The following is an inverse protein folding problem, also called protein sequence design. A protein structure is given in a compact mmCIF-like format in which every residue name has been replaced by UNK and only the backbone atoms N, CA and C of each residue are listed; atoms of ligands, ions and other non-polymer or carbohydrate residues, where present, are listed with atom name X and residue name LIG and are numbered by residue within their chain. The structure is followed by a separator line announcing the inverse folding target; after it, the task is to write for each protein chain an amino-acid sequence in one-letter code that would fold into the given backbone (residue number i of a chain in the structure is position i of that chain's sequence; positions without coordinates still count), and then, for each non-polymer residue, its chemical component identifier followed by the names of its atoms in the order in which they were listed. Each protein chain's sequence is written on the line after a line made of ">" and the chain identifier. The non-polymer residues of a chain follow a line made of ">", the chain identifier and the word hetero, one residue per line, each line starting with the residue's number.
data_IF_371373458193
#
_entry.id   IF_371373458193
#
_cell.length_a   1.000
_cell.length_b   1.000
_cell.length_c   1.000
_cell.angle_alpha   90.00
_cell.angle_beta   90.00
_cell.angle_gamma   90.00
#
_symmetry.space_group_name_H-M   'P 1'
#
loop_
_entity.id
_entity.type
_entity.pdbx_description
1 polymer ?
#
# COMPACT_ATOMS: atom_id res chain seq x y z
N UNK A 1 79.17 -26.10 5.22
CA UNK A 1 79.04 -24.77 4.83
C UNK A 1 78.45 -24.49 3.32
N UNK A 2 77.28 -24.14 3.53
CA UNK A 2 76.32 -22.95 3.74
C UNK A 2 75.96 -22.40 2.25
N UNK A 3 74.97 -22.04 1.93
CA UNK A 3 74.38 -20.53 1.16
C UNK A 3 74.74 -20.62 -0.46
N UNK A 4 73.43 -21.54 -0.94
CA UNK A 4 72.96 -20.25 -2.08
C UNK A 4 71.28 -20.90 -2.27
N UNK A 5 71.06 -20.27 -1.70
CA UNK A 5 70.16 -19.03 -1.97
C UNK A 5 68.45 -19.65 -2.80
N UNK A 6 67.61 -19.75 -2.13
CA UNK A 6 66.25 -19.17 -1.99
C UNK A 6 65.76 -18.87 -3.84
N UNK A 7 65.35 -19.32 -4.04
CA UNK A 7 64.25 -19.32 -5.17
C UNK A 7 64.09 -19.87 -6.01
N UNK A 8 62.81 -20.52 -5.22
CA UNK A 8 61.62 -21.63 -5.92
C UNK A 8 60.30 -21.45 -4.96
N UNK A 9 60.08 -20.32 -4.08
CA UNK A 9 58.73 -20.44 -3.23
C UNK A 9 58.18 -18.77 -3.59
N UNK A 10 57.55 -18.46 -4.93
CA UNK A 10 57.21 -17.96 -5.31
C UNK A 10 56.77 -17.57 -6.83
N UNK A 11 55.41 -18.73 -7.01
CA UNK A 11 54.43 -18.03 -7.90
C UNK A 11 53.08 -19.65 -7.85
N UNK A 12 52.78 -19.47 -6.73
CA UNK A 12 50.92 -20.41 -6.58
C UNK A 12 50.25 -19.57 -5.97
N UNK A 13 50.14 -17.98 -6.58
CA UNK A 13 49.12 -17.26 -6.30
C UNK A 13 48.08 -17.68 -6.70
N UNK A 14 47.23 -18.42 -5.74
CA UNK A 14 45.75 -18.67 -6.01
C UNK A 14 44.68 -17.45 -6.84
N UNK A 15 44.78 -17.63 -7.89
CA UNK A 15 43.19 -16.65 -8.27
C UNK A 15 42.23 -17.58 -7.84
N UNK A 16 42.14 -16.85 -6.51
CA UNK A 16 40.75 -16.75 -6.39
C UNK A 16 39.96 -15.73 -6.88
N UNK A 17 39.73 -16.23 -8.25
CA UNK A 17 38.94 -15.34 -9.11
C UNK A 17 37.26 -15.04 -8.26
N UNK A 18 36.90 -14.68 -7.52
CA UNK A 18 35.44 -14.07 -6.98
C UNK A 18 35.17 -14.07 -8.49
N UNK A 19 34.22 -15.15 -8.66
CA UNK A 19 32.94 -15.15 -9.31
C UNK A 19 32.10 -14.38 -8.45
N UNK A 20 32.19 -13.11 -8.79
CA UNK A 20 30.54 -12.63 -8.06
C UNK A 20 29.69 -13.76 -9.03
N UNK A 21 28.35 -14.40 -7.54
CA UNK A 21 27.54 -15.29 -8.08
C UNK A 21 27.21 -14.89 -9.38
N UNK A 22 26.79 -16.24 -9.91
CA UNK A 22 25.71 -15.19 -11.53
C UNK A 22 24.49 -15.22 -11.11
N UNK A 23 24.37 -14.08 -11.40
CA UNK A 23 22.70 -13.27 -11.29
C UNK A 23 21.58 -14.39 -12.14
N UNK A 24 20.97 -14.46 -11.30
CA UNK A 24 19.98 -15.71 -11.31
C UNK A 24 18.77 -14.32 -12.21
N UNK A 25 19.00 -14.21 -13.26
CA UNK A 25 18.13 -13.58 -14.82
C UNK A 25 16.34 -13.91 -14.46
N UNK A 26 16.58 -15.47 -14.85
CA UNK A 26 15.38 -15.62 -15.10
C UNK A 26 14.41 -15.76 -13.86
N UNK A 27 15.04 -16.01 -12.25
CA UNK A 27 14.04 -15.42 -11.13
C UNK A 27 13.77 -13.78 -11.31
N UNK A 28 14.70 -12.75 -11.91
CA UNK A 28 13.93 -11.39 -12.06
C UNK A 28 13.39 -11.34 -13.27
N UNK A 29 12.74 -12.47 -13.95
CA UNK A 29 11.70 -12.08 -14.99
C UNK A 29 10.67 -12.81 -15.27
N UNK A 30 10.48 -13.73 -14.31
CA UNK A 30 9.60 -14.93 -14.44
C UNK A 30 8.17 -14.40 -13.59
N UNK A 31 7.87 -13.29 -13.26
CA UNK A 31 6.89 -12.94 -12.37
C UNK A 31 6.35 -12.20 -12.74
N UNK A 32 4.41 -12.66 -12.71
CA UNK A 32 3.54 -12.43 -13.08
C UNK A 32 2.84 -10.99 -12.19
N UNK A 33 2.72 -10.16 -12.84
CA UNK A 33 1.73 -9.47 -11.92
C UNK A 33 -0.28 -9.47 -12.32
N UNK A 34 -0.58 -10.26 -10.95
CA UNK A 34 -1.96 -10.27 -10.56
C UNK A 34 -2.69 -9.43 -11.09
N UNK A 35 -3.56 -9.65 -11.81
CA UNK A 35 -4.27 -8.51 -12.32
C UNK A 35 -5.89 -8.86 -12.12
N UNK A 36 -6.58 -7.68 -11.28
CA UNK A 36 -8.27 -8.11 -11.44
C UNK A 36 -9.32 -7.04 -11.33
N UNK A 37 -10.30 -7.01 -12.52
CA UNK A 37 -11.11 -5.95 -12.51
C UNK A 37 -12.99 -6.54 -12.19
N UNK A 38 -13.45 -7.89 -11.23
CA UNK A 38 -14.80 -7.53 -10.83
C UNK A 38 -14.43 -7.32 -9.34
N UNK A 39 -15.23 -6.86 -8.62
CA UNK A 39 -15.70 -6.59 -7.68
C UNK A 39 -16.55 -7.90 -7.06
N UNK A 40 -16.59 -8.54 -5.85
CA UNK A 40 -17.10 -9.38 -5.65
C UNK A 40 -17.12 -9.45 -3.76
N UNK A 41 -18.54 -10.23 -3.64
CA UNK A 41 -18.71 -10.21 -2.03
C UNK A 41 -17.69 -10.52 -1.19
N UNK A 42 -16.67 -9.81 -0.51
CA UNK A 42 -15.47 -10.46 0.32
C UNK A 42 -16.60 -10.56 1.71
N UNK A 43 -17.10 -10.23 1.81
CA UNK A 43 -17.90 -10.48 3.56
C UNK A 43 -19.50 -9.78 3.35
N UNK A 44 -20.37 -10.42 4.14
CA UNK A 44 -21.36 -9.58 4.86
C UNK A 44 -22.19 -10.51 5.88
N UNK A 45 -22.74 -9.25 6.38
CA UNK A 45 -23.51 -9.41 7.92
C UNK A 45 -24.50 -8.93 7.82
N UNK A 46 -25.09 -9.62 9.16
CA UNK A 46 -26.91 -9.80 9.14
C UNK A 46 -27.61 -8.99 10.30
N UNK A 47 -27.89 -8.09 10.80
CA UNK A 47 -28.61 -7.31 11.09
C UNK A 47 -30.03 -6.88 11.18
N UNK A 48 -30.98 -7.78 12.32
CA UNK A 48 -32.27 -7.92 11.77
C UNK A 48 -32.41 -8.62 10.87
N UNK A 49 -33.47 -7.81 9.78
CA UNK A 49 -33.80 -8.33 8.72
C UNK A 49 -32.92 -7.38 7.45
N UNK A 50 -31.85 -7.40 7.84
CA UNK A 50 -31.17 -6.52 6.76
C UNK A 50 -29.47 -7.11 6.98
N UNK A 51 -29.14 -7.25 5.34
CA UNK A 51 -27.39 -7.67 5.43
C UNK A 51 -27.28 -7.11 4.33
N UNK A 52 -26.01 -6.19 5.21
CA UNK A 52 -24.92 -5.94 4.52
C UNK A 52 -24.32 -6.58 3.86
N UNK A 53 -23.63 -6.74 2.10
CA UNK A 53 -22.76 -6.79 1.63
C UNK A 53 -21.23 -6.34 1.52
N UNK A 54 -20.23 -6.57 1.54
CA UNK A 54 -19.25 -5.39 1.65
C UNK A 54 -18.30 -6.15 -0.09
N UNK A 55 -18.36 -5.74 -1.40
CA UNK A 55 -17.65 -5.81 -1.95
C UNK A 55 -16.08 -5.60 -1.96
N UNK A 56 -15.23 -6.29 -2.82
CA UNK A 56 -13.82 -5.76 -2.75
C UNK A 56 -13.26 -6.22 -4.05
N UNK A 57 -12.25 -6.10 -4.51
CA UNK A 57 -11.71 -6.67 -5.75
C UNK A 57 -11.28 -7.89 -5.66
N UNK A 58 -12.08 -8.97 -7.00
CA UNK A 58 -11.71 -10.03 -6.40
C UNK A 58 -12.14 -10.95 -4.88
N UNK A 59 -13.17 -10.27 -4.36
CA UNK A 59 -14.12 -10.75 -3.08
C UNK A 59 -12.78 -10.68 -2.31
N UNK A 60 -11.26 -10.13 -2.05
CA UNK A 60 -10.53 -10.32 -1.10
C UNK A 60 -10.01 -8.70 -0.42
N UNK A 61 -9.72 -8.98 0.62
CA UNK A 61 -8.94 -8.17 1.53
C UNK A 61 -7.48 -8.21 1.39
N UNK A 62 -7.18 -7.30 0.83
CA UNK A 62 -6.41 -7.07 0.69
C UNK A 62 -4.49 -6.21 1.73
N UNK A 63 -3.94 -6.58 2.35
CA UNK A 63 -3.09 -5.28 2.49
C UNK A 63 -2.91 -4.48 1.56
N UNK A 64 -2.65 -2.52 1.73
CA UNK A 64 -3.21 -1.55 0.74
C UNK A 64 -4.08 -1.44 0.53
N UNK A 65 -4.50 -0.25 -0.67
CA UNK A 65 -5.54 0.07 -0.53
C UNK A 65 -6.64 -0.57 -0.90
N UNK A 66 -7.73 -0.61 -0.77
CA UNK A 66 -9.28 -1.82 -1.15
C UNK A 66 -10.52 -0.70 -1.59
N UNK A 67 -10.40 -0.55 -2.80
CA UNK A 67 -11.88 0.07 -3.07
C UNK A 67 -12.97 -0.64 -2.20
N UNK A 68 -13.83 -0.13 -1.66
CA UNK A 68 -15.20 -1.25 -1.44
C UNK A 68 -16.64 -0.36 -1.94
N UNK A 69 -17.18 -1.60 -1.95
CA UNK A 69 -18.58 -1.58 -2.12
C UNK A 69 -19.77 -2.03 -1.24
N UNK A 70 -20.63 -0.80 -1.19
CA UNK A 70 -21.33 -1.27 0.47
C UNK A 70 -23.02 -1.47 -0.48
N UNK A 71 -23.43 -2.69 -0.07
CA UNK A 71 -25.09 -3.24 -0.26
C UNK A 71 -25.25 -3.37 0.58
N UNK A 72 -26.74 -2.46 0.71
CA UNK A 72 -27.70 -3.33 1.62
C UNK A 72 -28.90 -3.89 1.49
N UNK A 73 -29.35 -5.26 1.94
CA UNK A 73 -30.61 -5.84 1.12
C UNK A 73 -31.26 -5.92 2.41
N UNK A 74 -33.08 -6.50 2.32
CA UNK A 74 -33.52 -7.22 3.05
C UNK A 74 -33.35 -8.82 2.95
N UNK A 75 -33.52 -9.28 3.82
CA UNK A 75 -33.26 -10.89 3.74
C UNK A 75 -33.87 -11.96 3.46
N UNK A 76 -35.40 -11.18 3.68
CA UNK A 76 -36.83 -12.00 3.40
C UNK A 76 -37.16 -12.15 1.79
N UNK A 77 -36.70 -11.04 1.46
CA UNK A 77 -36.77 -11.27 -0.19
C UNK A 77 -35.52 -10.56 -1.62
N UNK A 78 -34.70 -10.42 -0.89
CA UNK A 78 -33.46 -10.27 -1.38
C UNK A 78 -33.16 -9.14 -2.26
N UNK A 79 -34.00 -7.58 -1.94
CA UNK A 79 -34.14 -6.63 -2.39
C UNK A 79 -33.04 -6.15 -1.89
N UNK A 80 -32.39 -4.62 -2.79
CA UNK A 80 -32.02 -3.80 -2.09
C UNK A 80 -33.10 -2.39 -1.26
N UNK A 81 -32.76 -1.90 -0.80
CA UNK A 81 -33.18 -1.46 0.58
C UNK A 81 -32.85 0.18 0.21
N UNK A 82 -33.09 1.25 0.31
CA UNK A 82 -33.08 2.83 0.73
C UNK A 82 -32.01 2.51 2.09
N UNK A 83 -31.45 2.31 2.45
CA UNK A 83 -30.23 2.79 3.29
C UNK A 83 -29.25 4.08 3.26
N UNK A 84 -29.53 4.76 4.00
CA UNK A 84 -28.76 5.69 4.90
C UNK A 84 -27.68 5.82 5.78
N UNK A 85 -26.71 7.05 6.02
CA UNK A 85 -26.16 7.01 7.42
C UNK A 85 -25.14 5.59 7.73
N UNK A 86 -24.27 4.95 6.42
CA UNK A 86 -23.40 3.80 6.29
C UNK A 86 -22.21 4.49 6.60
N UNK A 87 -21.99 3.60 8.15
CA UNK A 87 -20.03 4.05 8.26
C UNK A 87 -19.49 2.61 8.28
N UNK A 88 -18.27 2.24 8.56
CA UNK A 88 -17.73 2.10 8.09
C UNK A 88 -15.93 2.06 8.86
N UNK A 89 -16.25 1.12 9.71
CA UNK A 89 -14.93 1.22 10.85
C UNK A 89 -13.94 0.07 10.56
N UNK A 90 -13.29 -0.03 10.22
CA UNK A 90 -12.02 -1.20 10.72
C UNK A 90 -11.07 -0.85 11.73
N UNK A 91 -10.91 -2.08 12.96
CA UNK A 91 -10.03 -2.14 13.87
C UNK A 91 -9.26 -3.31 13.61
N UNK A 92 -7.90 -2.91 14.21
CA UNK A 92 -6.65 -4.20 14.19
C UNK A 92 -6.95 -4.52 15.81
N UNK A 93 -6.67 -5.14 16.25
CA UNK A 93 -6.50 -5.72 17.45
C UNK A 93 -4.79 -6.21 17.66
N UNK A 94 -4.03 -6.25 18.18
CA UNK A 94 -2.42 -6.81 18.41
C UNK A 94 -2.20 -6.81 19.72
N UNK A 95 -1.96 -8.23 19.92
CA UNK A 95 -1.56 -8.41 21.09
C UNK A 95 -1.83 -8.11 22.34
N UNK A 96 -3.88 -7.86 21.80
CA UNK A 96 -4.66 -6.61 23.40
C UNK A 96 -4.32 -5.14 23.02
N UNK A 97 -3.57 -4.42 22.00
CA UNK A 97 -4.24 -3.10 21.88
C UNK A 97 -4.94 -3.08 20.79
N UNK A 98 -5.69 -2.26 20.46
CA UNK A 98 -6.28 -1.49 19.45
C UNK A 98 -5.74 -1.27 18.35
N UNK A 99 -5.52 -0.51 17.38
CA UNK A 99 -5.58 0.65 16.56
C UNK A 99 -6.44 0.23 14.90
N UNK A 100 -6.46 1.18 14.34
CA UNK A 100 -7.05 1.11 12.60
C UNK A 100 -5.93 1.69 11.48
N UNK A 101 -6.78 1.59 10.59
CA UNK A 101 -6.32 2.17 9.15
C UNK A 101 -6.68 3.29 8.49
N UNK A 102 -6.02 3.94 7.44
CA UNK A 102 -7.28 4.95 6.89
C UNK A 102 -8.32 4.46 6.46
N UNK A 103 -9.51 5.21 6.54
CA UNK A 103 -10.81 4.20 6.04
C UNK A 103 -11.58 5.71 5.59
N UNK A 104 -12.19 5.40 5.08
CA UNK A 104 -13.64 6.16 4.16
C UNK A 104 -14.21 5.98 5.77
N UNK A 105 -14.60 6.52 6.87
CA UNK A 105 -15.97 6.27 8.10
C UNK A 105 -17.35 6.50 7.49
N UNK A 106 -17.57 7.82 6.25
CA UNK A 106 -19.48 7.62 6.36
C UNK A 106 -19.23 7.27 4.99
N UNK A 107 -19.34 6.36 4.18
CA UNK A 107 -19.47 6.28 3.16
C UNK A 107 -20.74 6.50 2.38
N UNK A 108 -20.29 7.14 1.03
CA UNK A 108 -21.39 7.62 0.16
C UNK A 108 -22.54 6.63 -0.86
N UNK A 109 -23.32 7.23 -1.36
CA UNK A 109 -24.26 6.34 -1.98
C UNK A 109 -24.06 7.48 -3.17
N UNK A 110 -23.05 6.21 -4.24
CA UNK A 110 -23.23 6.34 -5.82
C UNK A 110 -24.64 5.49 -6.41
N UNK A 111 -25.47 6.84 -6.66
CA UNK A 111 -26.94 6.87 -7.42
C UNK A 111 -26.29 5.63 -8.79
N UNK A 112 -26.10 5.90 -9.57
CA UNK A 112 -25.87 5.53 -10.89
C UNK A 112 -25.17 4.27 -10.88
N UNK A 113 -24.36 4.05 -9.95
CA UNK A 113 -24.05 2.18 -9.54
C UNK A 113 -24.54 2.03 -8.67
N UNK A 114 -25.15 2.30 -7.82
CA UNK A 114 -26.16 1.70 -6.70
C UNK A 114 -26.40 1.12 -5.61
N UNK A 115 -24.91 1.47 -5.34
CA UNK A 115 -23.76 1.03 -3.81
C UNK A 115 -23.42 2.27 -3.38
N UNK A 116 -23.09 1.86 -1.91
CA UNK A 116 -22.28 3.16 -1.28
C UNK A 116 -20.79 2.91 -1.43
N UNK A 117 -19.88 3.85 -2.04
CA UNK A 117 -18.26 3.94 -2.45
C UNK A 117 -18.03 4.06 -1.05
N UNK A 118 -17.02 3.26 -1.03
CA UNK A 118 -15.57 3.74 0.28
C UNK A 118 -14.04 3.19 0.11
N UNK A 119 -14.03 3.39 1.14
CA UNK A 119 -12.05 2.80 0.47
C UNK A 119 -11.50 2.34 2.28
N UNK A 120 -10.26 1.46 2.58
CA UNK A 120 -9.59 1.08 3.74
C UNK A 120 -8.14 0.74 2.96
N UNK A 121 -7.30 1.06 3.48
CA UNK A 121 -6.00 0.90 3.62
C UNK A 121 -5.54 0.02 4.67
N UNK A 122 -5.72 -1.11 4.57
CA UNK A 122 -5.62 -2.17 5.46
C UNK A 122 -3.90 -2.23 5.60
N UNK A 123 -3.49 -2.07 6.99
CA UNK A 123 -1.45 -1.87 7.23
C UNK A 123 -0.96 -3.06 7.79
N UNK A 124 -1.98 -4.26 8.14
CA UNK A 124 -1.67 -4.87 8.27
C UNK A 124 -2.37 -6.76 7.55
N UNK A 125 -1.44 -7.78 7.45
CA UNK A 125 -1.86 -9.09 7.53
C UNK A 125 -3.11 -9.74 8.27
N UNK A 126 -3.78 -9.78 8.35
CA UNK A 126 -4.42 -11.49 9.44
C UNK A 126 -3.18 -12.12 10.10
N UNK A 127 -3.28 -12.11 11.35
CA UNK A 127 -2.01 -13.45 11.28
C UNK A 127 -2.47 -13.59 12.86
N UNK A 128 -1.77 -15.08 13.60
CA UNK A 128 -2.52 -14.82 15.05
C UNK A 128 -2.29 -14.06 16.17
N UNK A 129 -1.34 -13.23 15.72
CA UNK A 129 -1.23 -11.83 17.00
C UNK A 129 -2.07 -11.18 16.62
N UNK A 130 -2.90 -10.92 15.26
CA UNK A 130 -3.25 -9.64 14.51
C UNK A 130 -5.03 -10.46 14.39
N UNK A 131 -5.89 -9.68 14.26
CA UNK A 131 -7.07 -10.13 14.21
C UNK A 131 -7.63 -8.24 13.42
N UNK A 132 -8.50 -8.07 12.32
CA UNK A 132 -9.25 -7.36 11.93
C UNK A 132 -10.83 -7.52 11.96
N UNK A 133 -11.39 -6.36 12.81
CA UNK A 133 -12.92 -6.51 12.80
C UNK A 133 -13.45 -5.29 12.66
N UNK A 134 -14.47 -5.31 11.58
CA UNK A 134 -15.24 -4.52 10.80
C UNK A 134 -16.54 -4.37 11.55
N UNK A 135 -16.50 -2.70 11.99
CA UNK A 135 -17.97 -2.12 13.05
C UNK A 135 -18.73 -1.35 12.04
N UNK A 136 -19.65 -1.81 11.72
CA UNK A 136 -20.59 -0.89 10.69
C UNK A 136 -21.97 -0.84 11.49
N UNK A 137 -22.17 0.74 11.15
CA UNK A 137 -23.82 0.48 11.53
C UNK A 137 -24.40 1.42 9.96
N UNK A 138 -25.71 1.68 9.87
CA UNK A 138 -26.54 1.94 9.16
C UNK A 138 -28.22 2.09 9.10
N UNK A 139 -28.70 3.28 8.59
CA UNK A 139 -30.15 3.19 8.78
C UNK A 139 -31.29 2.55 7.55
N UNK A 140 -32.05 2.33 7.80
CA UNK A 140 -33.40 1.51 7.22
C UNK A 140 -34.34 2.41 7.72
N UNK A 141 -35.70 2.71 7.06
CA UNK A 141 -36.67 3.25 7.56
C UNK A 141 -36.41 3.99 9.31
N UNK A 142 -35.29 5.28 9.29
CA UNK A 142 -34.97 5.70 10.30
C UNK A 142 -34.29 4.87 11.72
N UNK A 143 -34.85 3.72 11.83
CA UNK A 143 -33.96 2.85 12.58
C UNK A 143 -32.34 2.46 12.35
N UNK A 144 -31.92 2.67 13.31
CA UNK A 144 -30.48 2.52 13.02
C UNK A 144 -30.41 0.97 13.50
N UNK A 145 -29.03 0.15 12.66
CA UNK A 145 -28.74 -1.00 13.04
C UNK A 145 -27.49 -0.57 13.10
N UNK A 146 -26.08 -1.81 13.97
CA UNK A 146 -24.92 -2.12 14.23
C UNK A 146 -24.86 -3.49 14.05
N UNK A 147 -23.79 -3.65 13.96
CA UNK A 147 -23.39 -4.73 13.46
C UNK A 147 -21.89 -4.74 13.01
N UNK A 148 -21.25 -6.19 14.10
CA UNK A 148 -19.73 -6.24 14.02
C UNK A 148 -19.15 -7.63 13.28
N UNK A 149 -17.70 -7.88 12.73
CA UNK A 149 -17.76 -8.87 11.72
C UNK A 149 -16.24 -9.56 12.29
N UNK A 150 -15.54 -10.59 12.18
CA UNK A 150 -13.99 -10.42 11.84
C UNK A 150 -13.67 -10.76 10.52
N UNK A 151 -12.82 -10.16 9.69
CA UNK A 151 -12.07 -10.04 8.46
C UNK A 151 -10.95 -10.90 8.45
N UNK A 152 -10.57 -11.85 7.22
CA UNK A 152 -9.18 -12.03 6.88
C UNK A 152 -8.85 -11.09 6.35
N UNK A 153 -7.82 -10.18 6.09
CA UNK A 153 -6.52 -9.50 5.47
C UNK A 153 -5.81 -10.17 4.82
N UNK A 154 -5.74 -10.61 3.95
CA UNK A 154 -4.47 -11.34 3.01
C UNK A 154 -3.11 -10.54 2.93
N UNK A 155 -2.38 -11.29 2.43
CA UNK A 155 -1.02 -10.50 1.57
C UNK A 155 -1.50 -10.11 0.31
N UNK A 156 -0.56 -8.57 0.05
CA UNK A 156 -0.67 -8.00 -1.11
C UNK A 156 -0.15 -8.85 -2.01
N UNK A 157 -0.80 -9.12 -3.56
CA UNK A 157 0.16 -10.62 -4.13
C UNK A 157 0.60 -9.29 -5.03
N UNK A 158 0.00 -8.28 -5.54
CA UNK A 158 0.59 -7.42 -6.39
C UNK A 158 1.14 -6.37 -5.72
N UNK A 159 3.07 -6.00 -5.91
CA UNK A 159 3.34 -5.17 -5.47
C UNK A 159 3.30 -3.59 -5.99
N UNK A 160 2.68 -3.55 -7.00
CA UNK A 160 2.11 -2.27 -7.88
C UNK A 160 0.72 -1.80 -6.81
N UNK A 161 0.41 -2.05 -5.55
CA UNK A 161 -1.01 -2.44 -5.04
C UNK A 161 -0.12 -1.67 -3.24
N UNK A 162 1.03 -2.29 -3.14
CA UNK A 162 1.95 -2.07 -2.12
C UNK A 162 1.50 -0.67 -1.60
N UNK A 163 2.36 -0.61 -0.26
CA UNK A 163 1.96 0.60 0.99
C UNK A 163 2.93 0.87 2.01
N UNK A 164 3.39 1.73 2.47
CA UNK A 164 4.02 2.06 3.56
C UNK A 164 3.32 2.77 4.87
N UNK A 165 4.31 2.74 5.80
CA UNK A 165 3.79 3.57 6.92
C UNK A 165 5.28 3.92 7.79
N UNK A 166 5.30 5.24 7.88
CA UNK A 166 6.48 6.11 8.46
C UNK A 166 6.01 7.17 9.49
N UNK A 167 6.99 7.84 10.34
CA UNK A 167 6.63 8.75 11.05
C UNK A 167 7.49 9.76 10.63
N UNK A 168 6.79 10.74 10.11
CA UNK A 168 8.03 12.09 9.81
C UNK A 168 8.60 12.32 10.37
N UNK A 169 9.53 13.63 10.16
CA UNK A 169 9.98 15.20 10.98
C UNK A 169 9.46 15.49 11.73
N UNK A 170 8.30 15.87 11.60
CA UNK A 170 7.15 16.58 12.22
C UNK A 170 6.83 15.57 13.60
N UNK A 171 7.28 14.51 13.36
CA UNK A 171 6.78 12.91 14.73
C UNK A 171 5.05 12.96 14.10
N UNK A 172 4.06 13.34 13.11
CA UNK A 172 2.68 12.36 12.84
C UNK A 172 3.53 11.38 12.04
N UNK A 173 2.57 10.63 12.04
CA UNK A 173 2.09 8.68 11.49
C UNK A 173 1.79 9.26 10.22
N UNK A 174 2.55 8.84 8.75
CA UNK A 174 1.96 8.40 7.83
C UNK A 174 2.13 7.28 7.02
N UNK A 175 0.58 7.31 6.29
CA UNK A 175 0.56 6.19 5.43
C UNK A 175 0.50 6.59 3.57
N UNK A 176 1.39 5.71 3.33
CA UNK A 176 1.80 6.08 1.70
C UNK A 176 0.79 4.81 1.33
N UNK A 177 -0.34 4.69 0.03
CA UNK A 177 -0.64 3.19 -0.68
C UNK A 177 -0.40 3.63 -1.99
N UNK A 178 -0.30 2.75 -2.83
CA UNK A 178 -0.14 2.83 -4.18
C UNK A 178 -1.61 2.01 -4.78
N UNK A 179 -2.14 2.85 -5.66
CA UNK A 179 -3.88 2.49 -6.13
C UNK A 179 -3.35 2.14 -7.66
N UNK A 180 -2.94 2.96 -8.10
CA UNK A 180 -2.70 3.13 -10.18
C UNK A 180 -1.04 2.67 -10.28
N UNK A 181 -0.52 2.02 -11.30
CA UNK A 181 -1.40 0.76 -12.00
C UNK A 181 -1.10 -0.10 -11.34
N UNK A 182 -2.43 -1.16 -11.78
CA UNK A 182 -2.55 -2.61 -11.32
C UNK A 182 -1.51 -3.37 -11.77
N UNK A 183 -1.26 -3.07 -13.19
CA UNK A 183 -0.18 -3.53 -13.90
C UNK A 183 0.07 -2.93 -15.32
N UNK A 184 1.07 -2.08 -14.87
CA UNK A 184 2.09 -1.52 -15.35
C UNK A 184 2.81 -1.82 -17.10
N UNK A 185 2.98 -0.97 -17.75
CA UNK A 185 3.45 -1.16 -19.05
C UNK A 185 4.97 -0.88 -19.78
N UNK A 186 5.80 -1.35 -20.41
CA UNK A 186 6.72 -0.86 -20.93
C UNK A 186 6.63 0.63 -21.78
N UNK A 187 6.58 1.51 -20.92
CA UNK A 187 5.87 2.70 -20.85
C UNK A 187 5.66 3.94 -19.96
N UNK A 188 5.46 5.04 -19.97
CA UNK A 188 4.79 6.17 -18.67
C UNK A 188 3.72 5.52 -18.92
N UNK A 189 3.23 4.75 -17.55
CA UNK A 189 2.45 4.82 -16.78
C UNK A 189 1.39 6.18 -15.65
N UNK A 190 0.50 6.49 -15.68
CA UNK A 190 -0.17 7.01 -14.63
C UNK A 190 -0.08 6.01 -13.25
N UNK A 191 0.85 6.89 -12.27
CA UNK A 191 0.86 6.97 -11.27
C UNK A 191 -0.20 7.39 -9.65
N UNK A 192 -1.03 6.46 -9.42
CA UNK A 192 -1.81 7.01 -8.20
C UNK A 192 -1.90 6.79 -6.78
N UNK A 193 -1.76 7.57 -6.12
CA UNK A 193 -1.10 7.20 -4.74
C UNK A 193 -1.97 7.78 -3.50
N UNK A 194 -2.70 7.21 -2.86
CA UNK A 194 -3.28 7.93 -1.24
C UNK A 194 -2.45 8.05 -0.37
N UNK A 195 -2.48 9.34 0.42
CA UNK A 195 -1.24 9.93 1.31
C UNK A 195 -2.51 10.24 2.76
N UNK A 196 -2.33 9.38 3.95
CA UNK A 196 -2.89 9.35 4.85
C UNK A 196 -2.28 10.13 5.85
N UNK A 197 -2.74 10.25 6.86
CA UNK A 197 -2.38 11.49 8.47
C UNK A 197 -3.12 10.07 9.54
N UNK A 198 -2.22 9.75 10.72
CA UNK A 198 -2.55 9.55 12.05
C UNK A 198 -3.67 10.38 12.31
N UNK A 199 -5.11 10.69 13.24
CA UNK A 199 -5.15 11.81 13.76
C UNK A 199 -5.02 11.40 15.53
N UNK A 200 -3.99 11.56 16.16
CA UNK A 200 -3.71 11.41 17.15
C UNK A 200 -4.70 11.96 18.32
N UNK A 201 -5.70 11.11 19.02
CA UNK A 201 -6.78 11.51 19.79
C UNK A 201 -6.23 12.38 20.91
N UNK A 202 -6.78 13.57 21.10
CA UNK A 202 -7.04 14.64 22.00
C UNK A 202 -7.89 14.49 23.19
N UNK A 203 -9.21 13.90 22.85
CA UNK A 203 -9.45 13.60 24.27
C UNK A 203 -9.78 11.83 24.82
N UNK A 204 -10.20 11.21 25.96
CA UNK A 204 -10.43 9.92 26.07
C UNK A 204 -10.91 9.09 25.86
N UNK A 205 -10.86 8.15 25.24
CA UNK A 205 -11.87 7.07 24.72
C UNK A 205 -13.67 6.92 25.41
N UNK A 206 -14.29 6.89 24.68
CA UNK A 206 -15.77 7.06 25.03
C UNK A 206 -16.24 5.71 25.37
N UNK A 207 -17.00 4.95 24.25
CA UNK A 207 -17.78 3.95 24.56
C UNK A 207 -16.97 3.18 23.18
N UNK A 208 -16.50 2.10 23.37
CA UNK A 208 -16.06 1.46 22.26
C UNK A 208 -17.11 0.46 21.40
N UNK A 209 -16.70 0.51 20.32
CA UNK A 209 -15.77 1.31 19.40
C UNK A 209 -16.34 2.58 19.47
N UNK A 210 -15.27 3.27 19.37
CA UNK A 210 -15.14 5.24 19.49
C UNK A 210 -14.21 5.58 18.09
N UNK A 211 -15.09 5.72 17.30
CA UNK A 211 -14.46 6.14 16.08
C UNK A 211 -13.37 7.87 16.04
N UNK A 212 -13.70 8.14 16.69
CA UNK A 212 -12.75 9.40 17.91
C UNK A 212 -11.20 8.79 17.96
N UNK A 213 -11.65 7.29 18.27
CA UNK A 213 -10.15 7.43 18.96
C UNK A 213 -9.63 6.62 17.42
N UNK A 214 -9.73 6.62 16.66
CA UNK A 214 -9.46 5.19 15.02
C UNK A 214 -9.41 6.27 13.94
N UNK A 215 -9.32 7.74 13.92
CA UNK A 215 -8.78 8.43 12.56
C UNK A 215 -8.34 9.07 12.03
N UNK A 216 -8.27 8.89 10.30
CA UNK A 216 -7.24 9.34 10.00
C UNK A 216 -7.76 10.31 8.61
N UNK A 217 -6.78 11.19 7.74
CA UNK A 217 -6.94 12.13 6.93
C UNK A 217 -6.17 12.02 6.16
N UNK A 218 -6.97 12.55 4.86
CA UNK A 218 -5.78 13.02 3.62
C UNK A 218 -4.67 14.07 3.81
N UNK A 219 -4.04 13.56 3.23
CA UNK A 219 -2.83 14.77 3.56
C UNK A 219 -3.53 15.09 2.39
N UNK A 220 -3.56 16.92 2.52
CA UNK A 220 -3.70 18.05 1.58
C UNK A 220 -2.28 18.67 1.38
N UNK A 221 -2.27 19.46 -0.42
CA UNK A 221 -1.02 20.01 -0.47
C UNK A 221 0.55 19.86 -0.47
N UNK A 222 0.77 18.65 -0.40
CA UNK A 222 2.09 17.91 -0.01
C UNK A 222 2.71 17.41 -1.75
N UNK A 223 4.09 17.20 -2.10
CA UNK A 223 4.07 16.39 -3.10
C UNK A 223 4.97 15.24 -2.56
N UNK A 224 5.29 14.47 -3.50
CA UNK A 224 5.25 13.16 -3.12
C UNK A 224 7.03 13.32 -4.31
N UNK A 225 7.64 13.42 -4.58
CA UNK A 225 9.11 13.27 -4.91
C UNK A 225 8.95 12.18 -5.82
N UNK A 226 9.65 11.31 -6.69
CA UNK A 226 9.34 9.90 -7.40
C UNK A 226 10.88 9.91 -8.05
N UNK A 227 11.55 8.95 -7.43
CA UNK A 227 12.81 8.33 -8.39
C UNK A 227 13.11 6.81 -8.52
N UNK A 228 12.34 6.32 -9.69
CA UNK A 228 12.01 4.84 -9.80
C UNK A 228 13.57 4.00 -10.10
N UNK A 229 14.30 3.14 -9.73
CA UNK A 229 15.16 2.55 -9.85
C UNK A 229 14.93 1.46 -9.66
N UNK A 230 15.68 0.39 -10.41
CA UNK A 230 16.32 -1.24 -10.37
C UNK A 230 17.41 -1.64 -9.44
N UNK A 231 15.90 -1.96 -8.41
CA UNK A 231 17.25 -2.03 -7.24
C UNK A 231 18.35 -3.31 -7.41
N UNK A 232 18.22 -4.03 -8.63
CA UNK A 232 19.59 -5.51 -8.70
C UNK A 232 20.28 -5.35 -8.78
N UNK A 233 21.22 -5.61 -8.48
CA UNK A 233 23.08 -5.91 -8.81
C UNK A 233 23.23 -5.80 -10.29
N UNK A 234 22.63 -6.73 -11.18
CA UNK A 234 22.35 -6.51 -12.46
C UNK A 234 22.23 -5.41 -13.04
N UNK A 235 21.15 -4.82 -12.48
CA UNK A 235 20.67 -3.23 -13.07
C UNK A 235 21.65 -2.33 -12.61
N UNK A 236 22.33 -2.24 -12.05
CA UNK A 236 23.19 -1.21 -11.17
C UNK A 236 22.65 0.52 -11.21
N UNK A 237 21.59 -0.19 -10.69
CA UNK A 237 20.84 1.22 -10.05
C UNK A 237 20.26 2.15 -10.79
N UNK A 238 19.86 1.20 -12.28
CA UNK A 238 19.10 1.58 -13.60
C UNK A 238 17.85 2.65 -13.37
N UNK A 239 17.56 3.52 -13.93
CA UNK A 239 16.29 4.41 -13.86
C UNK A 239 15.99 4.56 -15.17
N UNK A 240 14.77 5.54 -15.13
CA UNK A 240 14.06 5.73 -16.48
C UNK A 240 14.02 7.41 -16.66
N UNK A 241 13.74 8.13 -17.99
CA UNK A 241 13.46 9.15 -18.09
C UNK A 241 11.75 9.71 -18.27
N UNK A 242 10.92 11.21 -17.95
CA UNK A 242 9.94 10.96 -17.88
C UNK A 242 9.10 11.53 -16.77
N UNK A 243 9.75 10.69 -16.01
CA UNK A 243 8.82 10.40 -14.82
C UNK A 243 8.28 11.81 -14.23
N UNK A 244 7.39 11.81 -13.56
CA UNK A 244 6.96 13.39 -12.59
C UNK A 244 6.47 12.32 -11.34
N UNK A 245 6.99 14.09 -10.46
CA UNK A 245 6.89 13.92 -9.22
C UNK A 245 4.85 13.59 -8.86
N UNK A 246 4.22 13.01 -8.19
CA UNK A 246 3.28 12.51 -7.75
C UNK A 246 2.48 14.01 -7.01
N UNK A 247 1.45 14.84 -7.12
CA UNK A 247 0.93 16.18 -6.80
C UNK A 247 -0.41 15.48 -6.60
N UNK A 248 -1.30 16.31 -5.77
CA UNK A 248 -3.02 15.95 -5.33
C UNK A 248 -3.85 16.54 -6.48
N UNK A 249 -4.62 15.69 -6.81
CA UNK A 249 -5.82 16.19 -7.62
C UNK A 249 -6.94 16.63 -6.72
N UNK A 250 -8.18 17.17 -7.85
CA UNK A 250 -9.74 17.38 -7.12
C UNK A 250 -9.88 15.77 -6.38
N UNK A 251 -9.69 14.57 -6.65
CA UNK A 251 -10.10 13.55 -5.92
C UNK A 251 -9.49 13.70 -4.50
N UNK A 252 -8.66 14.40 -4.13
CA UNK A 252 -8.09 13.96 -3.21
C UNK A 252 -6.84 13.05 -3.31
N UNK A 253 -6.57 12.37 -4.00
CA UNK A 253 -5.47 11.34 -4.62
C UNK A 253 -4.16 12.11 -5.26
N UNK A 254 -3.49 11.43 -5.14
CA UNK A 254 -1.93 12.12 -5.52
C UNK A 254 -1.76 11.44 -7.09
N UNK A 255 -1.27 12.22 -7.87
CA UNK A 255 -1.26 12.02 -9.47
C UNK A 255 -0.10 11.84 -9.93
N UNK A 256 0.84 11.25 -10.62
CA UNK A 256 2.36 11.30 -11.15
C UNK A 256 2.33 10.17 -12.46
N UNK A 257 3.48 10.28 -12.65
CA UNK A 257 4.24 9.50 -13.69
C UNK A 257 4.67 8.48 -13.57
N UNK A 258 5.06 7.50 -13.84
CA UNK A 258 6.36 6.36 -13.73
C UNK A 258 6.08 5.60 -15.04
N UNK A 259 7.71 6.00 -15.25
CA UNK A 259 8.18 5.22 -16.26
C UNK A 259 8.55 4.01 -16.63
N UNK A 260 8.67 2.71 -16.93
CA UNK A 260 9.46 1.80 -16.99
C UNK A 260 9.56 1.19 -18.53
N UNK A 261 10.88 0.91 -18.57
CA UNK A 261 11.65 0.96 -19.59
C UNK A 261 12.18 -0.63 -20.09
N UNK A 262 12.07 -1.69 -19.26
CA UNK A 262 11.97 -2.93 -19.10
C UNK A 262 11.60 -3.62 -17.63
N UNK A 263 11.08 -5.15 -18.17
CA UNK A 263 10.74 -6.23 -17.22
C UNK A 263 11.39 -6.14 -15.97
N UNK A 264 10.99 -6.16 -14.94
CA UNK A 264 11.88 -6.38 -13.78
C UNK A 264 11.53 -6.26 -12.09
N UNK A 265 12.16 -6.31 -10.84
CA UNK A 265 11.89 -5.61 -9.18
C UNK A 265 12.18 -3.99 -9.70
N UNK A 266 11.55 -3.40 -9.68
CA UNK A 266 11.36 -1.35 -9.04
C UNK A 266 11.30 -1.32 -7.57
N UNK A 267 11.86 -0.40 -7.73
CA UNK A 267 12.09 0.41 -6.59
C UNK A 267 11.52 2.28 -6.76
N UNK A 268 10.18 2.00 -6.20
CA UNK A 268 10.06 3.51 -6.07
C UNK A 268 10.70 4.05 -4.75
N UNK A 269 11.60 5.17 -5.28
CA UNK A 269 12.28 5.73 -4.10
C UNK A 269 11.16 6.94 -4.26
N UNK A 270 11.24 7.70 -2.84
CA UNK A 270 10.48 8.47 -3.02
C UNK A 270 11.07 10.09 -1.64
N UNK A 271 10.36 11.10 -1.93
CA UNK A 271 10.56 12.03 -0.94
C UNK A 271 9.28 12.77 -0.86
N UNK A 272 8.51 12.41 0.52
CA UNK A 272 7.26 13.37 1.03
C UNK A 272 8.00 14.79 1.65
N UNK A 273 6.85 15.86 0.55
CA UNK A 273 7.74 17.29 1.22
C UNK A 273 5.83 17.98 1.73
N UNK A 274 6.26 18.53 2.53
CA UNK A 274 4.77 19.54 2.80
C UNK A 274 4.87 20.73 1.80
N UNK A 275 4.06 21.21 1.90
CA UNK A 275 3.73 22.66 0.78
C UNK A 275 4.47 23.71 1.53
N UNK A 276 5.17 23.69 2.45
CA UNK A 276 6.21 24.94 2.55
C UNK A 276 7.63 24.15 1.57
N UNK A 277 7.53 22.57 0.87
CA UNK A 277 8.85 22.26 0.93
C UNK A 277 9.73 21.61 1.58
N UNK A 278 9.61 21.44 2.80
CA UNK A 278 9.98 20.87 3.75
C UNK A 278 9.93 19.15 3.40
N UNK A 279 10.91 18.46 3.66
CA UNK A 279 11.26 16.97 3.82
C UNK A 279 10.60 16.83 4.83
N UNK A 280 9.54 15.82 5.03
CA UNK A 280 9.35 14.96 6.12
C UNK A 280 9.22 13.60 6.05
N UNK A 281 9.70 12.74 5.16
CA UNK A 281 10.31 11.44 5.11
C UNK A 281 11.23 11.61 4.05
N UNK A 282 12.29 10.37 3.31
CA UNK A 282 13.04 10.31 2.34
C UNK A 282 14.48 10.86 2.28
N UNK A 283 15.33 10.40 1.00
CA UNK A 283 16.38 10.69 0.99
C UNK A 283 16.61 10.78 -0.90
N UNK A 284 17.65 11.76 -1.27
CA UNK A 284 18.15 11.87 -2.53
C UNK A 284 18.86 10.12 -2.79
N UNK A 285 18.99 9.51 -4.05
CA UNK A 285 19.57 8.32 -4.02
C UNK A 285 20.78 8.41 -4.85
N UNK A 286 21.86 7.80 -4.69
CA UNK A 286 22.70 8.25 -5.59
C UNK A 286 22.49 7.79 -7.37
N UNK A 287 22.83 8.55 -8.00
CA UNK A 287 22.68 8.31 -9.91
C UNK A 287 23.38 7.49 -10.48
N UNK A 288 24.64 7.58 -9.79
CA UNK A 288 26.00 6.43 -10.89
C UNK A 288 24.93 5.23 -11.13
N UNK A 289 25.31 4.81 -12.11
CA UNK A 289 24.83 3.24 -12.54
C UNK A 289 26.04 2.88 -12.59
N UNK A 290 26.31 1.91 -11.53
CA UNK A 290 27.40 1.21 -11.22
C UNK A 290 26.55 -0.53 -11.29
N UNK A 291 27.23 -1.43 -12.68
CA UNK A 291 27.11 -2.67 -12.45
C UNK A 291 27.28 -3.48 -11.17
N UNK A 292 26.89 -4.69 -10.87
CA UNK A 292 27.27 -5.39 -9.79
C UNK A 292 27.13 -4.82 -8.51
N UNK A 293 26.25 -3.81 -8.08
CA UNK A 293 25.86 -2.89 -6.86
C UNK A 293 24.49 -2.91 -7.02
N UNK A 294 24.41 -3.42 -6.01
CA UNK A 294 22.93 -3.11 -5.52
C UNK A 294 22.35 -1.37 -5.30
N UNK A 295 21.42 -1.16 -5.72
CA UNK A 295 21.27 -0.03 -5.88
C UNK A 295 20.55 0.67 -4.43
N UNK A 296 21.05 1.78 -3.95
CA UNK A 296 20.78 1.99 -2.64
C UNK A 296 19.39 2.56 -2.69
N UNK A 297 18.66 2.12 -1.36
CA UNK A 297 16.98 2.89 -1.64
C UNK A 297 16.95 4.42 -0.73
N UNK A 298 16.13 4.76 -1.15
CA UNK A 298 16.14 6.06 -0.02
C UNK A 298 15.05 5.54 1.38
N UNK A 299 15.07 6.30 2.77
CA UNK A 299 14.53 6.22 3.18
C UNK A 299 13.13 5.99 3.69
N UNK A 300 12.53 6.19 2.39
CA UNK A 300 10.71 6.08 2.17
C UNK A 300 10.67 5.52 0.83
N UNK A 301 10.86 3.70 0.32
CA UNK A 301 9.79 3.66 -0.86
C UNK A 301 9.56 2.59 -0.91
N UNK A 302 8.89 2.42 -1.60
CA UNK A 302 7.86 1.25 -2.29
C UNK A 302 8.33 0.30 -3.08
N UNK A 303 8.88 -1.39 -2.80
CA UNK A 303 9.01 -2.09 -4.24
C UNK A 303 7.49 -2.41 -5.01
N UNK A 304 8.45 -2.55 -6.57
CA UNK A 304 7.57 -2.79 -7.27
C UNK A 304 7.79 -3.46 -8.64
N UNK A 305 6.61 -4.15 -9.26
CA UNK A 305 7.10 -5.10 -10.48
C UNK A 305 6.05 -4.53 -11.33
N UNK A 306 7.34 -4.85 -12.64
CA UNK A 306 6.87 -4.72 -13.89
C UNK A 306 6.90 -5.91 -14.72
#
# INVERSE_FOLDING_TARGET
>A
MKSFKILAVALLGVIASCTIDKTDYEAEIGSQVPEYYEFKEAVSLTSGNYKISIEALNGTFYKGYNELHFKVINTQNNQSVNASEVTFLPILSTNGNTSSCPHEYNVSYDATNKYFTGYSVFTSETAVSNSWKLYISFKVDNQKYEINKDILVEKQSNKNLNMTTFTGKDNEQYVIALISPQKPKVAENPLVAGIYKYNKPTTPAGTFPDPAQFSYSEVSGYTLKLDPRMPEPSMGNHSSPNNQDLTQQNDGLYHGVVNYTMTGNWTLNLILMNQNGLILKGTVVPTDFTPGVEGVKSELFIDTLF
#
